data_IF_408897253971
#
_entry.id   IF_408897253971
#
_cell.length_a   1.000
_cell.length_b   1.000
_cell.length_c   1.000
_cell.angle_alpha   90.00
_cell.angle_beta   90.00
_cell.angle_gamma   90.00
#
_symmetry.space_group_name_H-M   'P 1'
#
loop_
_entity.id
_entity.type
_entity.pdbx_description
1 polymer ?
#
# COMPACT_ATOMS: atom_id res chain seq x y z
N UNK A 1 27.31 -15.22 7.72
CA UNK A 1 28.40 -15.02 9.54
C UNK A 1 27.06 -13.80 10.06
N UNK A 2 26.11 -13.86 10.46
CA UNK A 2 25.11 -13.33 11.49
C UNK A 2 26.20 -13.44 12.93
N UNK A 3 25.72 -11.82 13.38
CA UNK A 3 25.88 -11.10 14.65
C UNK A 3 24.42 -10.77 15.55
N UNK A 4 24.63 -11.13 16.33
CA UNK A 4 23.13 -10.83 17.00
C UNK A 4 23.22 -9.83 17.78
N UNK A 5 21.61 -8.79 17.79
CA UNK A 5 21.18 -8.12 18.89
C UNK A 5 21.13 -8.19 19.91
N UNK A 6 20.87 -7.08 20.80
CA UNK A 6 20.60 -7.21 22.69
C UNK A 6 19.33 -6.59 22.86
N UNK A 7 18.53 -7.14 23.94
CA UNK A 7 17.13 -6.95 24.19
C UNK A 7 17.43 -5.70 25.41
N UNK A 8 16.15 -4.92 25.56
CA UNK A 8 15.38 -3.89 26.29
C UNK A 8 14.51 -4.51 27.42
N UNK A 9 14.85 -3.77 28.62
CA UNK A 9 14.39 -3.71 29.57
C UNK A 9 13.08 -2.50 29.92
N UNK A 10 11.70 -3.57 30.79
CA UNK A 10 10.80 -2.13 30.80
C UNK A 10 10.64 -2.13 32.25
N UNK A 11 10.84 -0.57 32.13
CA UNK A 11 10.18 0.42 33.64
C UNK A 11 8.49 0.31 33.76
N UNK A 12 8.24 -0.11 34.63
CA UNK A 12 6.71 0.44 35.14
C UNK A 12 6.69 2.20 36.32
N UNK A 13 5.57 2.53 36.14
CA UNK A 13 5.21 3.16 37.13
C UNK A 13 4.35 2.83 38.28
N UNK A 14 4.44 4.19 39.56
CA UNK A 14 3.91 2.96 40.48
C UNK A 14 2.58 3.96 40.81
N UNK A 15 1.53 3.35 41.50
CA UNK A 15 0.37 3.93 42.15
C UNK A 15 1.10 5.42 43.01
N UNK A 16 -0.25 6.32 42.96
CA UNK A 16 -0.82 7.05 44.22
C UNK A 16 -2.08 7.51 44.33
N UNK A 17 -2.86 7.21 44.95
CA UNK A 17 -3.62 7.64 46.00
C UNK A 17 -5.24 9.00 46.15
N UNK A 18 -5.86 8.31 46.52
CA UNK A 18 -7.23 9.19 46.67
C UNK A 18 -7.78 9.54 47.62
N UNK A 19 -8.33 10.82 47.79
CA UNK A 19 -9.50 11.13 49.17
C UNK A 19 -9.98 12.30 48.41
N UNK A 20 -11.39 12.44 48.94
CA UNK A 20 -11.96 13.28 47.73
C UNK A 20 -12.56 14.62 48.44
N UNK A 21 -13.24 15.65 47.77
CA UNK A 21 -14.15 16.94 48.34
C UNK A 21 -15.28 17.29 47.76
N UNK A 22 -16.23 17.47 48.89
CA UNK A 22 -17.67 17.29 48.72
C UNK A 22 -17.81 19.12 48.05
N UNK A 23 -18.27 19.70 46.86
CA UNK A 23 -18.95 20.77 46.96
C UNK A 23 -20.10 21.04 46.06
N UNK A 24 -21.56 21.95 46.46
CA UNK A 24 -22.28 21.78 46.56
C UNK A 24 -22.62 22.72 45.52
N UNK A 25 -23.76 22.06 44.23
CA UNK A 25 -23.99 22.84 43.25
C UNK A 25 -25.37 23.95 43.32
N UNK A 26 -25.06 25.44 42.86
CA UNK A 26 -25.51 26.72 42.59
C UNK A 26 -26.07 26.54 41.27
N UNK A 27 -27.25 26.93 40.85
CA UNK A 27 -27.75 27.09 38.95
C UNK A 27 -27.32 28.34 39.12
N UNK A 28 -26.25 28.18 37.57
CA UNK A 28 -26.19 29.48 36.83
C UNK A 28 -27.42 29.35 35.42
N UNK A 29 -27.65 31.06 35.24
CA UNK A 29 -28.33 31.19 34.49
C UNK A 29 -28.39 30.87 33.06
N UNK A 30 -29.05 30.31 31.73
CA UNK A 30 -28.70 29.85 30.64
C UNK A 30 -28.07 31.08 30.02
N UNK A 31 -27.03 31.18 29.10
CA UNK A 31 -26.81 31.73 27.92
C UNK A 31 -27.05 31.54 26.59
N UNK A 32 -27.85 32.53 26.17
CA UNK A 32 -28.04 32.21 24.77
C UNK A 32 -26.87 31.90 23.61
N UNK A 33 -27.12 31.13 23.31
CA UNK A 33 -25.78 30.79 22.19
C UNK A 33 -26.64 31.12 20.93
N UNK A 34 -26.21 32.12 20.13
CA UNK A 34 -26.45 32.47 18.92
C UNK A 34 -25.99 31.09 18.14
N UNK A 35 -26.63 30.56 17.46
CA UNK A 35 -26.32 29.86 15.85
C UNK A 35 -26.01 30.45 15.02
N UNK A 36 -24.98 30.40 14.86
CA UNK A 36 -23.94 30.98 13.25
C UNK A 36 -24.20 29.25 12.71
N UNK A 37 -24.95 29.02 11.67
CA UNK A 37 -25.12 28.37 11.20
C UNK A 37 -24.32 28.88 9.93
N UNK A 38 -22.21 27.90 10.03
CA UNK A 38 -22.12 28.39 9.43
C UNK A 38 -22.16 26.77 7.64
N UNK A 39 -23.11 27.80 6.84
CA UNK A 39 -23.24 27.24 5.44
C UNK A 39 -22.27 26.64 5.09
N UNK A 40 -21.69 25.33 5.03
CA UNK A 40 -21.05 24.33 4.86
C UNK A 40 -21.97 23.92 3.60
N UNK A 41 -20.91 24.62 2.17
CA UNK A 41 -21.10 24.54 1.29
C UNK A 41 -20.98 23.05 0.90
N UNK A 42 -21.96 22.55 -0.07
CA UNK A 42 -21.85 21.02 -0.40
C UNK A 42 -20.56 21.20 -1.14
N UNK A 43 -19.81 19.97 -0.69
CA UNK A 43 -18.67 19.85 -1.57
C UNK A 43 -18.98 18.55 -2.42
N UNK A 44 -18.37 18.98 -3.64
CA UNK A 44 -18.91 17.27 -5.02
C UNK A 44 -18.28 16.46 -4.26
N UNK A 45 -19.38 15.43 -4.05
CA UNK A 45 -18.78 14.20 -3.89
C UNK A 45 -17.51 13.77 -4.70
N UNK A 46 -16.41 13.01 -4.64
CA UNK A 46 -15.88 12.68 -5.67
C UNK A 46 -15.63 10.92 -5.47
N UNK A 47 -15.57 10.41 -6.84
CA UNK A 47 -15.25 8.89 -7.09
C UNK A 47 -14.06 9.18 -8.02
N UNK A 48 -13.42 7.63 -7.86
CA UNK A 48 -12.32 6.94 -9.14
C UNK A 48 -12.93 6.56 -9.80
N UNK A 49 -12.78 6.62 -11.44
CA UNK A 49 -12.66 5.62 -12.09
C UNK A 49 -11.06 4.72 -12.16
N UNK A 50 -11.40 3.61 -12.29
CA UNK A 50 -10.37 2.54 -12.23
C UNK A 50 -9.96 2.03 -13.50
N UNK A 51 -8.77 1.78 -13.93
CA UNK A 51 -8.04 0.63 -14.35
C UNK A 51 -7.38 0.10 -14.10
N UNK A 52 -7.35 -1.68 -14.20
CA UNK A 52 -6.09 -2.17 -14.01
C UNK A 52 -5.29 -3.22 -14.70
N UNK A 53 -4.53 -3.42 -14.55
CA UNK A 53 -3.56 -4.39 -15.18
C UNK A 53 -2.66 -4.90 -14.46
N UNK A 54 -2.76 -6.74 -14.88
CA UNK A 54 -1.98 -7.80 -13.94
C UNK A 54 -1.07 -8.49 -14.75
N UNK A 55 0.47 -8.27 -15.26
CA UNK A 55 1.28 -9.11 -15.59
C UNK A 55 1.83 -10.55 -14.75
N UNK A 56 2.17 -11.51 -14.78
CA UNK A 56 2.95 -12.43 -13.92
C UNK A 56 4.04 -12.45 -14.25
N UNK A 57 5.27 -13.07 -13.58
CA UNK A 57 6.05 -13.10 -13.87
C UNK A 57 6.08 -14.42 -14.54
N UNK A 58 7.52 -14.73 -15.44
CA UNK A 58 7.58 -15.21 -16.94
C UNK A 58 7.16 -16.88 -16.69
N UNK A 59 7.77 -17.15 -15.06
CA UNK A 59 7.90 -18.49 -14.70
C UNK A 59 6.02 -18.66 -14.47
N UNK A 60 5.62 -18.03 -14.02
CA UNK A 60 4.18 -18.14 -13.29
C UNK A 60 3.05 -17.79 -14.28
N UNK A 61 2.92 -17.85 -14.89
CA UNK A 61 2.11 -17.16 -16.34
C UNK A 61 1.30 -18.17 -16.63
N UNK A 62 1.54 -19.56 -16.27
CA UNK A 62 0.33 -20.48 -15.97
C UNK A 62 -0.46 -20.91 -14.80
N UNK A 63 0.15 -20.00 -13.77
CA UNK A 63 -0.93 -20.09 -12.79
C UNK A 63 -1.56 -18.58 -12.34
N UNK A 64 -1.21 -17.77 -13.25
CA UNK A 64 -1.30 -16.81 -12.72
C UNK A 64 -0.62 -15.77 -12.12
N UNK A 65 0.43 -15.78 -11.67
CA UNK A 65 1.23 -14.74 -10.68
C UNK A 65 0.17 -15.24 -8.76
N UNK A 66 1.04 -14.96 -8.12
CA UNK A 66 0.93 -14.99 -6.60
C UNK A 66 0.10 -13.68 -6.40
N UNK A 67 0.15 -12.29 -7.15
CA UNK A 67 -0.33 -11.40 -6.62
C UNK A 67 -2.09 -11.15 -6.68
N UNK A 68 -2.52 -10.69 -6.06
CA UNK A 68 -4.11 -10.24 -6.07
C UNK A 68 -4.44 -9.02 -5.81
N UNK A 69 -5.81 -8.59 -6.24
CA UNK A 69 -6.31 -7.45 -6.34
C UNK A 69 -7.91 -7.00 -6.02
N UNK A 70 -8.19 -6.05 -5.86
CA UNK A 70 -9.59 -6.23 -6.00
C UNK A 70 -10.12 -4.12 -6.20
N UNK A 71 -10.99 -3.87 -6.71
CA UNK A 71 -11.63 -2.86 -7.04
C UNK A 71 -13.02 -2.75 -6.72
N UNK A 72 -13.38 -1.66 -5.89
CA UNK A 72 -15.39 -1.58 -5.64
C UNK A 72 -15.51 0.08 -5.71
N UNK A 73 -16.49 -0.03 -5.64
CA UNK A 73 -16.91 1.58 -5.96
C UNK A 73 -18.14 1.53 -4.49
N UNK A 74 -17.25 1.09 -3.45
CA UNK A 74 -18.02 1.54 -2.26
C UNK A 74 -17.63 2.95 -1.78
N UNK A 75 -18.59 4.10 -1.59
CA UNK A 75 -17.94 5.10 -1.26
C UNK A 75 -17.35 6.30 -2.62
N UNK A 76 -16.52 6.83 -2.59
CA UNK A 76 -16.05 7.23 -3.62
C UNK A 76 -15.11 6.08 -4.20
N UNK A 77 -14.64 5.11 -3.62
CA UNK A 77 -14.27 3.84 -4.34
C UNK A 77 -12.89 3.19 -3.17
N UNK A 78 -12.60 1.86 -3.70
CA UNK A 78 -11.55 1.17 -3.43
C UNK A 78 -11.28 0.77 -3.85
N UNK A 79 -9.69 0.28 -3.70
CA UNK A 79 -8.23 -0.14 -4.53
C UNK A 79 -7.48 -0.98 -3.37
N UNK A 80 -7.17 -1.84 -3.68
CA UNK A 80 -6.22 -3.00 -3.07
C UNK A 80 -5.63 -3.86 -4.03
N UNK A 81 -4.28 -3.88 -3.35
CA UNK A 81 -3.32 -4.87 -3.90
C UNK A 81 -2.99 -5.44 -3.26
N UNK A 82 -2.45 -7.20 -2.68
CA UNK A 82 -2.08 -7.84 -2.15
C UNK A 82 -0.65 -8.75 -2.90
N UNK A 83 0.46 -8.95 -2.58
CA UNK A 83 1.68 -9.31 -3.21
C UNK A 83 1.93 -10.68 -2.62
N UNK A 84 1.64 -11.97 -2.98
CA UNK A 84 2.31 -13.27 -2.42
C UNK A 84 3.75 -13.50 -2.18
N UNK A 85 4.76 -14.10 -1.08
CA UNK A 85 5.75 -13.92 -0.71
C UNK A 85 6.06 -15.33 -1.19
N UNK A 86 6.61 -15.23 -2.54
CA UNK A 86 7.05 -16.39 -3.33
C UNK A 86 8.20 -17.57 -2.45
N UNK A 87 8.57 -17.00 -1.79
CA UNK A 87 9.33 -18.37 -0.81
C UNK A 87 8.21 -19.33 -0.04
N UNK A 88 7.19 -19.39 -0.12
CA UNK A 88 6.41 -20.33 0.09
C UNK A 88 6.21 -21.35 -0.55
N UNK A 89 6.85 -21.33 -2.30
CA UNK A 89 6.62 -22.23 -2.87
C UNK A 89 7.28 -23.11 -2.79
N UNK A 90 8.68 -23.22 -1.86
CA UNK A 90 9.98 -23.74 -1.61
C UNK A 90 9.55 -25.13 -0.27
N UNK A 91 8.03 -24.51 0.32
CA UNK A 91 7.86 -25.04 1.26
C UNK A 91 6.27 -26.14 1.16
N UNK A 92 6.03 -26.24 -0.72
CA UNK A 92 4.84 -27.31 -1.15
C UNK A 92 3.90 -26.13 -1.13
N UNK A 93 3.60 -24.53 -0.59
CA UNK A 93 2.95 -23.89 -0.12
C UNK A 93 2.28 -23.28 -1.17
N UNK A 94 1.20 -23.15 -2.23
CA UNK A 94 0.83 -21.88 -3.29
C UNK A 94 1.02 -20.69 -2.36
N UNK A 95 2.19 -20.30 -3.40
CA UNK A 95 2.29 -18.29 -2.75
C UNK A 95 0.80 -17.65 -2.84
N UNK A 96 0.07 -17.70 -3.86
CA UNK A 96 -1.12 -17.34 -4.54
C UNK A 96 -2.62 -17.16 -3.77
N UNK A 97 -2.29 -18.24 -2.96
CA UNK A 97 -3.86 -18.69 -1.89
C UNK A 97 -4.24 -17.93 -1.06
N UNK A 98 -2.91 -17.19 -0.04
CA UNK A 98 -2.99 -15.98 1.05
C UNK A 98 -3.29 -14.74 0.18
N UNK A 99 -2.86 -13.98 -0.92
CA UNK A 99 -3.42 -12.74 -0.92
C UNK A 99 -4.91 -12.69 -1.65
N UNK A 100 -5.07 -14.02 -2.23
CA UNK A 100 -6.33 -14.16 -2.88
C UNK A 100 -7.14 -14.04 -2.36
N UNK A 101 -7.27 -14.79 -0.99
CA UNK A 101 -8.12 -14.92 0.21
C UNK A 101 -8.42 -13.79 0.87
N UNK A 102 -7.06 -12.59 1.48
CA UNK A 102 -7.12 -11.85 1.74
C UNK A 102 -8.12 -10.76 1.15
N UNK A 103 -7.58 -10.47 -0.63
CA UNK A 103 -8.46 -9.80 -1.08
C UNK A 103 -10.37 -10.21 -1.20
N UNK A 104 -10.56 -11.61 -1.31
CA UNK A 104 -11.75 -11.45 -1.65
C UNK A 104 -12.26 -11.35 0.44
N UNK A 105 -12.09 -11.52 1.28
CA UNK A 105 -12.26 -11.08 2.73
C UNK A 105 -12.50 -9.97 2.29
N UNK A 106 -11.17 -9.27 2.31
CA UNK A 106 -11.20 -7.29 2.66
C UNK A 106 -12.54 -6.89 1.56
N UNK A 107 -12.73 -7.51 0.31
CA UNK A 107 -14.01 -6.87 -0.46
C UNK A 107 -14.91 -7.67 0.04
N UNK A 108 -15.76 -8.78 1.22
CA UNK A 108 -16.95 -9.01 1.34
C UNK A 108 -16.97 -8.21 2.33
N UNK A 109 -15.86 -7.32 2.96
CA UNK A 109 -16.11 -6.80 4.71
C UNK A 109 -16.12 -5.40 4.55
N UNK A 110 -16.24 -4.97 3.34
CA UNK A 110 -16.33 -3.49 2.96
C UNK A 110 -17.60 -2.88 3.77
N UNK A 111 -18.60 -3.25 3.52
CA UNK A 111 -20.09 -3.10 3.87
C UNK A 111 -20.21 -3.20 5.25
N UNK A 112 -19.47 -3.65 6.22
CA UNK A 112 -19.64 -3.67 7.83
C UNK A 112 -19.57 -2.58 8.19
N UNK A 113 -19.90 -1.93 9.05
CA UNK A 113 -20.11 -0.84 10.07
C UNK A 113 -19.17 -0.64 10.87
N UNK A 114 -18.85 -1.74 11.05
CA UNK A 114 -17.20 -2.00 11.86
C UNK A 114 -15.88 -1.24 11.22
N UNK A 115 -15.98 -1.56 10.17
CA UNK A 115 -14.49 -1.12 9.26
C UNK A 115 -14.81 0.10 9.43
N UNK A 116 -16.14 1.04 9.20
CA UNK A 116 -16.08 2.57 9.05
C UNK A 116 -15.15 3.34 8.26
N UNK A 117 -15.12 2.99 6.74
CA UNK A 117 -14.16 3.37 5.62
C UNK A 117 -12.54 3.41 6.50
N UNK A 118 -12.36 2.87 7.23
CA UNK A 118 -11.12 2.51 7.96
C UNK A 118 -9.95 1.45 7.22
N UNK A 119 -9.37 1.71 6.57
CA UNK A 119 -8.41 0.46 5.86
C UNK A 119 -7.26 -0.46 6.67
N UNK A 120 -7.26 0.22 7.69
CA UNK A 120 -6.52 -0.43 9.10
C UNK A 120 -7.41 -1.72 9.19
N UNK A 121 -8.63 -1.09 9.80
CA UNK A 121 -9.82 -2.21 10.55
C UNK A 121 -9.95 -2.79 9.45
N UNK A 122 -10.02 -2.79 7.74
CA UNK A 122 -10.54 -3.62 7.31
C UNK A 122 -9.23 -4.96 7.37
N UNK A 123 -8.19 -4.27 7.37
CA UNK A 123 -6.82 -5.43 6.78
C UNK A 123 -6.71 -6.36 8.51
N UNK A 124 -7.30 -5.58 9.41
CA UNK A 124 -7.20 -6.36 10.99
C UNK A 124 -8.52 -7.56 10.72
N UNK A 125 -9.69 -7.25 9.97
CA UNK A 125 -10.96 -8.33 9.38
C UNK A 125 -10.23 -9.32 8.66
N UNK A 126 -10.06 -8.83 7.68
CA UNK A 126 -9.42 -9.69 6.32
C UNK A 126 -8.09 -10.56 6.75
N UNK A 127 -7.13 -10.51 7.47
CA UNK A 127 -6.32 -11.30 7.97
C UNK A 127 -6.66 -11.87 8.96
N UNK A 128 -7.51 -12.00 9.86
CA UNK A 128 -8.00 -12.24 11.04
C UNK A 128 -8.76 -13.59 10.49
N UNK A 129 -9.72 -13.53 9.15
CA UNK A 129 -10.88 -14.27 8.33
C UNK A 129 -9.77 -15.32 7.33
N UNK A 130 -8.46 -14.86 6.95
CA UNK A 130 -7.42 -15.57 5.87
C UNK A 130 -7.10 -17.03 6.74
N UNK A 131 -7.21 -18.01 6.23
CA UNK A 131 -7.32 -19.45 6.49
C UNK A 131 -6.02 -20.15 5.48
N UNK A 132 -5.98 -19.33 4.29
CA UNK A 132 -5.12 -19.98 3.47
C UNK A 132 -3.21 -19.91 4.19
N UNK A 133 -2.89 -21.06 3.98
CA UNK A 133 -1.34 -20.59 4.39
C UNK A 133 -0.55 -19.73 3.40
N UNK A 134 0.16 -18.79 4.18
CA UNK A 134 0.99 -18.40 3.34
C UNK A 134 1.36 -16.72 3.54
N UNK A 135 1.68 -15.78 3.07
CA UNK A 135 1.53 -14.17 4.18
C UNK A 135 2.03 -13.34 2.20
N UNK A 136 1.57 -12.19 2.27
CA UNK A 136 1.70 -11.19 1.85
C UNK A 136 2.36 -9.92 2.23
N UNK A 137 2.69 -8.81 1.04
CA UNK A 137 2.45 -7.65 1.11
C UNK A 137 0.59 -7.11 0.92
N UNK A 138 0.21 -5.96 1.70
CA UNK A 138 -0.92 -5.55 1.12
C UNK A 138 -0.99 -4.06 1.27
N UNK A 139 -1.58 -3.34 0.48
CA UNK A 139 -1.61 -2.44 0.37
C UNK A 139 -3.41 -1.88 0.07
N UNK A 140 -3.68 -1.14 1.14
CA UNK A 140 -5.46 -0.56 0.67
C UNK A 140 -5.72 0.80 0.72
N UNK A 141 -6.38 1.04 -0.56
CA UNK A 141 -6.68 2.99 -0.58
C UNK A 141 -8.50 3.29 -0.30
N UNK A 142 -8.81 3.62 0.41
CA UNK A 142 -10.38 3.99 0.27
C UNK A 142 -11.23 5.68 0.30
N UNK A 143 -11.51 5.59 -0.80
CA UNK A 143 -11.83 7.17 -0.86
C UNK A 143 -12.59 7.43 -0.32
N UNK A 144 -13.23 8.31 0.69
CA UNK A 144 -14.32 8.94 1.09
C UNK A 144 -15.10 9.59 -0.29
N UNK A 145 -16.36 10.11 0.33
CA UNK A 145 -16.79 11.01 -0.52
C UNK A 145 -16.72 12.21 -1.05
N UNK A 146 -16.39 12.92 0.87
CA UNK A 146 -15.62 14.04 0.69
C UNK A 146 -13.89 14.53 0.15
N UNK A 147 -13.64 13.58 -0.49
CA UNK A 147 -12.73 13.84 -1.09
C UNK A 147 -11.08 12.80 -0.09
N UNK A 148 -11.13 12.35 0.74
CA UNK A 148 -10.40 12.00 1.38
C UNK A 148 -10.13 10.43 1.05
N UNK A 149 -8.61 9.67 0.65
CA UNK A 149 -8.19 8.80 0.66
C UNK A 149 -7.16 8.63 1.98
N UNK A 150 -7.98 7.37 2.41
CA UNK A 150 -7.57 6.50 3.66
C UNK A 150 -6.44 5.50 3.11
N UNK A 151 -5.73 5.26 3.25
CA UNK A 151 -4.47 4.38 3.26
C UNK A 151 -3.87 3.41 4.49
N UNK A 152 -4.25 2.12 4.33
CA UNK A 152 -3.16 1.55 5.21
C UNK A 152 -2.07 0.64 4.45
N UNK A 153 -0.64 0.46 4.48
CA UNK A 153 0.06 -0.81 3.80
C UNK A 153 1.13 -1.46 4.73
N UNK A 154 1.41 -2.32 4.88
CA UNK A 154 2.01 -3.34 5.26
C UNK A 154 3.08 -4.10 4.26
N UNK A 155 4.35 -4.03 4.33
CA UNK A 155 5.29 -4.10 3.08
C UNK A 155 5.56 -3.03 2.02
N UNK A 156 5.69 -3.31 0.96
CA UNK A 156 6.72 -2.74 0.34
C UNK A 156 5.54 -2.75 -1.64
N UNK A 157 4.67 -3.17 -1.23
CA UNK A 157 3.65 -2.31 -2.13
C UNK A 157 3.13 -0.97 -1.85
N UNK A 158 2.68 -0.30 -3.06
CA UNK A 158 3.23 1.13 -3.21
C UNK A 158 1.51 2.01 -3.76
N UNK A 159 1.51 3.35 -3.40
CA UNK A 159 0.70 4.17 -4.12
C UNK A 159 1.61 5.07 -4.41
N UNK A 160 1.23 5.89 -5.52
CA UNK A 160 1.70 7.81 -6.01
C UNK A 160 0.49 7.98 -6.24
N UNK A 161 0.36 9.38 -5.68
CA UNK A 161 -0.51 10.33 -6.09
C UNK A 161 0.15 11.37 -7.19
N UNK A 162 -0.34 11.46 -8.25
CA UNK A 162 -0.07 12.74 -9.57
C UNK A 162 -1.29 13.16 -9.97
N UNK A 163 -0.79 14.83 -9.42
CA UNK A 163 -1.37 16.00 -9.81
C UNK A 163 -0.74 16.57 -10.90
N UNK A 164 -1.49 17.49 -12.07
CA UNK A 164 -0.62 18.06 -13.01
C UNK A 164 0.40 17.55 -13.27
N UNK A 165 0.82 16.22 -13.21
CA UNK A 165 2.19 15.96 -14.16
C UNK A 165 3.12 15.27 -12.87
N UNK A 166 2.83 16.27 -11.76
CA UNK A 166 3.83 16.23 -10.38
C UNK A 166 3.37 15.41 -9.32
N UNK A 167 4.58 14.53 -8.91
CA UNK A 167 4.24 13.77 -7.69
C UNK A 167 4.40 14.48 -6.34
N UNK A 168 2.90 14.01 -5.55
CA UNK A 168 2.55 14.89 -4.48
C UNK A 168 2.78 14.19 -3.23
N UNK A 169 1.76 13.23 -3.66
CA UNK A 169 2.58 11.89 -2.43
C UNK A 169 3.00 10.80 -2.89
N UNK A 170 3.30 9.69 -2.29
CA UNK A 170 4.24 8.53 -2.53
C UNK A 170 3.77 7.67 -1.13
N UNK A 171 3.51 6.42 -0.40
CA UNK A 171 3.92 5.80 0.19
C UNK A 171 5.41 5.10 0.59
N UNK A 172 5.54 5.20 1.88
CA UNK A 172 6.98 4.49 2.16
C UNK A 172 6.77 3.31 2.38
N UNK A 173 7.58 2.25 1.56
CA UNK A 173 8.20 0.97 2.33
C UNK A 173 8.13 0.84 3.69
N UNK A 174 7.89 -0.26 3.71
CA UNK A 174 8.34 -1.63 5.30
C UNK A 174 8.92 -2.48 5.00
N UNK A 175 9.98 -2.79 5.41
CA UNK A 175 11.02 -3.71 5.54
C UNK A 175 11.80 -4.03 6.59
N UNK A 176 12.18 -5.39 6.92
CA UNK A 176 13.32 -5.58 7.94
C UNK A 176 14.44 -5.39 7.66
N UNK A 177 14.93 -5.76 6.49
CA UNK A 177 16.18 -5.33 5.70
C UNK A 177 15.85 -5.44 3.84
N UNK A 178 16.67 -5.52 3.19
CA UNK A 178 16.51 -5.17 1.87
C UNK A 178 15.96 -6.15 0.89
N UNK A 179 15.18 -5.86 0.65
CA UNK A 179 14.32 -7.20 0.10
C UNK A 179 13.33 -8.44 0.52
N UNK A 180 13.55 -7.66 1.79
CA UNK A 180 12.53 -8.37 2.95
C UNK A 180 11.58 -7.82 3.37
N UNK A 181 10.51 -7.65 3.68
CA UNK A 181 9.51 -7.00 3.69
C UNK A 181 8.54 -7.08 4.66
N UNK A 182 7.88 -6.55 5.15
CA UNK A 182 7.20 -6.66 6.27
C UNK A 182 5.66 -7.20 5.71
N UNK A 183 5.07 -8.25 6.41
CA UNK A 183 4.18 -9.60 5.65
C UNK A 183 3.15 -9.54 6.61
N UNK A 184 1.42 -9.67 6.17
CA UNK A 184 0.89 -10.29 6.96
C UNK A 184 0.68 -12.20 6.96
N UNK A 185 0.71 -12.27 7.66
CA UNK A 185 0.75 -14.60 7.64
C UNK A 185 0.19 -15.17 7.90
N UNK A 186 -0.17 -16.24 7.92
CA UNK A 186 -0.52 -16.89 8.72
C UNK A 186 -0.15 -17.90 10.27
N UNK A 187 1.98 -17.19 9.79
CA UNK A 187 2.56 -18.17 10.93
C UNK A 187 2.52 -16.84 11.77
N UNK A 188 3.10 -17.27 13.10
CA UNK A 188 3.83 -16.21 14.40
C UNK A 188 4.92 -16.49 15.00
N UNK A 189 5.31 -15.55 14.75
CA UNK A 189 5.20 -14.22 15.24
C UNK A 189 5.27 -13.36 14.04
N UNK A 190 4.52 -12.66 13.46
CA UNK A 190 4.36 -11.81 12.25
C UNK A 190 3.77 -10.53 12.44
N UNK A 191 4.17 -9.25 11.39
CA UNK A 191 3.55 -8.23 11.34
C UNK A 191 2.26 -8.13 11.44
N UNK A 192 1.10 -7.62 11.75
CA UNK A 192 -0.31 -7.27 11.84
C UNK A 192 -0.65 -6.13 11.15
N UNK A 193 -1.45 -5.72 11.56
CA UNK A 193 -2.31 -4.36 11.12
C UNK A 193 -1.71 -3.41 12.02
N UNK A 194 -1.26 -3.41 13.29
CA UNK A 194 -1.23 -2.67 14.18
C UNK A 194 0.59 -2.05 13.45
N UNK A 195 0.95 -2.63 12.32
CA UNK A 195 2.69 -2.36 11.81
C UNK A 195 2.33 -2.16 10.83
N UNK A 196 1.15 -2.13 10.41
CA UNK A 196 0.68 -1.23 8.85
C UNK A 196 0.93 0.67 8.76
N UNK A 197 1.55 0.95 8.16
CA UNK A 197 1.49 2.65 8.02
C UNK A 197 0.17 2.83 7.29
N UNK A 198 -0.11 4.06 8.44
CA UNK A 198 -1.45 4.39 7.84
C UNK A 198 -1.50 5.97 7.67
N UNK A 199 -1.99 6.86 6.27
CA UNK A 199 -2.32 7.85 6.21
C UNK A 199 -3.51 8.25 5.42
N UNK A 200 -3.83 9.37 5.51
CA UNK A 200 -5.11 10.42 4.34
C UNK A 200 -4.30 11.38 4.26
N UNK A 201 -4.85 11.38 2.77
CA UNK A 201 -4.59 12.50 1.47
C UNK A 201 -5.61 12.85 1.09
N UNK A 202 -5.78 14.45 0.78
CA UNK A 202 -7.26 14.88 0.38
C UNK A 202 -6.34 14.90 -1.62
N UNK A 203 -7.38 14.26 -2.30
CA UNK A 203 -7.96 14.58 -3.34
C UNK A 203 -8.75 15.47 -3.62
N UNK A 204 -7.92 16.18 -5.38
CA UNK A 204 -8.87 16.69 -6.14
C UNK A 204 -9.19 16.30 -7.03
N UNK A 205 -10.20 17.00 -7.86
CA UNK A 205 -10.93 16.19 -9.00
C UNK A 205 -9.66 16.19 -10.57
N UNK A 206 -9.19 15.46 -11.13
CA UNK A 206 -8.12 15.37 -12.30
C UNK A 206 -7.02 14.77 -11.43
N UNK A 207 -7.11 14.42 -10.08
CA UNK A 207 -5.64 13.69 -8.89
C UNK A 207 -5.74 12.36 -9.95
N UNK A 208 -4.31 11.48 -9.84
CA UNK A 208 -4.25 10.24 -10.53
C UNK A 208 -3.87 9.48 -9.61
N UNK A 209 -3.69 8.48 -9.60
CA UNK A 209 -3.52 7.02 -8.53
C UNK A 209 -2.85 6.20 -9.27
N UNK A 210 -1.52 6.03 -8.43
CA UNK A 210 -1.19 4.41 -9.35
C UNK A 210 -0.41 3.74 -8.35
N UNK A 211 -1.32 2.99 -7.94
CA UNK A 211 -1.14 1.27 -7.20
C UNK A 211 -0.62 0.56 -7.79
N UNK A 212 0.11 -0.22 -7.09
CA UNK A 212 0.45 -1.61 -7.29
C UNK A 212 1.53 -2.26 -6.47
N UNK A 213 2.30 -3.64 -7.04
CA UNK A 213 2.89 -4.33 -6.37
C UNK A 213 4.44 -4.37 -6.33
N UNK A 214 5.53 -4.29 -5.62
CA UNK A 214 7.17 -4.32 -6.19
C UNK A 214 7.32 -4.34 -7.21
N UNK A 215 7.01 -5.37 -7.85
CA UNK A 215 7.27 -5.71 -9.40
C UNK A 215 6.78 -4.50 -10.34
N UNK A 216 6.15 -3.38 -9.82
CA UNK A 216 5.99 -2.75 -10.67
C UNK A 216 6.95 -1.57 -9.85
N UNK A 217 7.22 -0.57 -8.88
CA UNK A 217 7.90 0.20 -8.83
C UNK A 217 9.19 -0.35 -8.47
N UNK A 218 9.76 -1.43 -8.36
CA UNK A 218 11.34 -1.76 -8.50
C UNK A 218 11.53 -2.09 -10.09
N UNK A 219 10.83 -1.92 -10.91
CA UNK A 219 11.06 -1.64 -12.24
C UNK A 219 10.52 -0.32 -13.22
N UNK A 220 10.38 0.30 -12.84
CA UNK A 220 9.79 2.04 -13.16
C UNK A 220 10.06 2.69 -12.12
N UNK A 221 10.40 4.19 -12.98
CA UNK A 221 10.76 5.16 -12.21
C UNK A 221 9.18 5.90 -11.82
N UNK A 222 9.16 7.02 -10.72
CA UNK A 222 8.64 7.87 -10.70
C UNK A 222 7.64 9.10 -12.17
N UNK A 223 8.94 9.20 -12.38
CA UNK A 223 8.99 10.17 -13.67
C UNK A 223 8.57 9.17 -15.27
N UNK A 224 8.63 7.67 -15.14
CA UNK A 224 7.95 7.17 -16.25
C UNK A 224 6.59 7.77 -16.26
N UNK A 225 6.43 7.01 -14.94
CA UNK A 225 5.15 6.65 -14.92
C UNK A 225 4.24 8.10 -14.86
N UNK A 226 4.96 9.17 -14.17
CA UNK A 226 4.53 10.66 -14.36
C UNK A 226 4.02 10.87 -16.51
N UNK A 227 4.95 10.50 -17.08
CA UNK A 227 4.80 10.35 -18.11
C UNK A 227 3.91 9.88 -19.16
N UNK A 228 3.29 8.62 -18.52
CA UNK A 228 2.87 7.79 -19.01
C UNK A 228 1.15 8.46 -18.87
N UNK A 229 0.98 8.85 -17.88
CA UNK A 229 0.20 9.39 -17.70
C UNK A 229 -0.50 10.86 -17.67
N UNK A 230 1.09 11.69 -18.35
CA UNK A 230 0.39 13.19 -18.47
C UNK A 230 -0.98 13.46 -19.69
N UNK A 231 -1.45 12.59 -20.84
CA UNK A 231 -2.13 12.73 -21.23
C UNK A 231 -3.14 11.67 -21.24
N UNK A 232 -3.78 11.15 -19.92
CA UNK A 232 -4.49 10.22 -19.57
C UNK A 232 -5.74 10.18 -20.15
N UNK A 233 -6.36 9.38 -20.64
CA UNK A 233 -7.19 9.54 -21.54
C UNK A 233 -8.12 8.33 -21.23
N UNK A 234 -7.22 7.21 -20.81
CA UNK A 234 -7.91 5.93 -20.88
C UNK A 234 -7.37 5.36 -19.79
N UNK A 235 -7.65 5.19 -18.20
CA UNK A 235 -7.17 4.40 -17.23
C UNK A 235 -6.80 3.11 -17.18
N UNK A 236 -8.07 1.90 -17.90
CA UNK A 236 -6.64 1.04 -18.38
C UNK A 236 -6.00 0.79 -19.48
N UNK A 237 -5.95 1.55 -20.43
CA UNK A 237 -4.74 1.76 -21.27
C UNK A 237 -3.68 2.52 -20.49
N UNK A 238 -3.56 3.24 -19.60
CA UNK A 238 -2.65 3.56 -18.38
C UNK A 238 -2.09 2.35 -17.62
N UNK A 239 -2.77 2.00 -17.34
CA UNK A 239 -2.53 0.69 -16.41
C UNK A 239 -1.55 -0.19 -16.96
N UNK A 240 -2.56 -0.47 -18.27
CA UNK A 240 -1.56 -1.68 -19.49
C UNK A 240 -0.05 -1.02 -19.57
N UNK A 241 -0.20 0.14 -19.76
CA UNK A 241 1.24 0.65 -20.88
C UNK A 241 1.95 0.59 -19.44
N UNK A 242 1.91 1.16 -18.29
CA UNK A 242 2.96 1.22 -16.99
C UNK A 242 3.45 -0.21 -16.73
N UNK A 243 2.65 -1.32 -16.79
CA UNK A 243 2.49 -2.80 -16.75
C UNK A 243 3.12 -3.52 -17.64
N UNK A 244 3.05 -2.95 -18.89
CA UNK A 244 4.12 -3.26 -20.11
C UNK A 244 5.19 -2.74 -20.13
N UNK A 245 5.52 -1.59 -19.37
CA UNK A 245 6.99 -0.72 -19.18
C UNK A 245 7.93 -1.71 -18.23
N UNK A 246 7.03 -1.41 -17.06
CA UNK A 246 7.54 -2.33 -15.96
C UNK A 246 7.94 -3.99 -16.07
N UNK A 247 7.13 -4.55 -17.03
CA UNK A 247 7.69 -6.26 -17.59
C UNK A 247 8.96 -5.97 -18.89
N UNK A 248 9.16 -4.87 -19.33
CA UNK A 248 10.26 -4.87 -20.31
C UNK A 248 11.60 -4.15 -19.36
N UNK A 249 10.94 -3.50 -18.80
CA UNK A 249 12.49 -3.33 -17.60
C UNK A 249 12.76 -4.35 -16.90
N UNK A 250 11.88 -5.23 -16.22
CA UNK A 250 11.57 -6.19 -15.38
C UNK A 250 12.95 -7.48 -15.80
N UNK A 251 13.21 -7.65 -17.37
CA UNK A 251 13.75 -8.27 -17.97
C UNK A 251 14.91 -7.55 -18.46
N UNK A 252 15.22 -6.83 -18.79
CA UNK A 252 16.80 -6.00 -19.40
C UNK A 252 17.76 -6.14 -17.75
N UNK A 253 18.56 -6.82 -18.42
CA UNK A 253 19.56 -7.01 -17.43
C UNK A 253 20.70 -6.08 -17.12
N UNK A 254 20.54 -4.68 -18.37
CA UNK A 254 21.53 -3.70 -18.59
C UNK A 254 20.35 -2.37 -17.96
N UNK A 255 18.96 -2.80 -17.67
CA UNK A 255 18.57 -1.24 -17.27
C UNK A 255 18.75 -1.16 -15.69
N UNK A 256 18.93 0.17 -15.38
CA UNK A 256 19.70 1.04 -14.34
C UNK A 256 18.51 0.76 -12.84
N UNK A 257 17.72 -0.07 -12.70
CA UNK A 257 16.43 -0.24 -11.93
C UNK A 257 16.47 0.41 -11.10
N UNK A 258 15.18 1.16 -10.45
CA UNK A 258 15.17 1.62 -9.21
C UNK A 258 15.60 0.90 -7.83
N UNK A 259 15.22 -1.28 -8.13
CA UNK A 259 15.41 -1.72 -7.23
C UNK A 259 17.18 -2.25 -7.39
N UNK A 260 17.68 -2.22 -8.74
CA UNK A 260 19.08 -2.53 -8.76
C UNK A 260 20.13 -1.05 -8.04
N UNK A 261 19.36 0.40 -8.57
CA UNK A 261 19.96 1.72 -7.70
C UNK A 261 19.61 1.46 -6.39
N UNK A 262 18.53 1.10 -5.24
CA UNK A 262 18.78 1.02 -4.16
C UNK A 262 19.36 0.23 -3.65
N UNK A 263 19.64 -1.47 -4.26
CA UNK A 263 20.56 -2.53 -4.19
C UNK A 263 22.19 -1.97 -3.65
N UNK A 264 22.55 -0.97 -4.31
CA UNK A 264 23.25 0.04 -4.50
C UNK A 264 23.90 1.01 -3.10
N UNK A 265 23.25 1.73 -2.99
CA UNK A 265 22.83 2.51 -1.68
C UNK A 265 23.14 2.20 -0.68
N UNK A 266 22.02 0.63 -0.69
CA UNK A 266 22.53 -0.18 0.79
C UNK A 266 23.60 -1.20 0.70
N UNK A 267 24.58 -0.90 -0.24
CA UNK A 267 25.95 -1.60 -0.52
C UNK A 267 26.14 -2.71 -0.81
N UNK A 268 24.85 -3.78 -1.58
CA UNK A 268 24.96 -4.60 -2.30
C UNK A 268 25.54 -4.26 -3.37
N UNK A 269 26.42 -4.28 -3.91
CA UNK A 269 27.24 -3.95 -5.49
C UNK A 269 28.21 -4.65 -5.20
N UNK A 270 28.63 -4.55 -6.69
CA UNK A 270 29.51 -5.51 -7.17
C UNK A 270 31.03 -5.61 -6.68
N UNK A 271 32.01 -6.39 -6.65
CA UNK A 271 33.11 -6.38 -6.34
C UNK A 271 34.17 -5.30 -6.40
N UNK A 272 34.84 -4.44 -5.50
CA UNK A 272 35.79 -3.14 -5.76
C UNK A 272 36.55 -3.30 -6.94
N UNK A 273 36.98 -4.69 -7.37
CA UNK A 273 37.87 -4.43 -8.74
C UNK A 273 36.83 -4.65 -9.61
N UNK A 274 35.74 -5.06 -9.46
CA UNK A 274 34.63 -4.52 -10.94
C UNK A 274 34.37 -3.26 -10.80
N UNK A 275 33.93 -2.57 -9.73
CA UNK A 275 33.43 -1.08 -9.73
C UNK A 275 34.94 0.00 -10.35
N UNK A 276 35.66 -0.88 -9.91
CA UNK A 276 36.94 -0.24 -10.61
C UNK A 276 37.38 -0.20 -12.24
N UNK A 277 37.11 -0.85 -12.93
CA UNK A 277 36.27 -1.34 -14.14
C UNK A 277 34.83 -0.42 -14.74
N UNK A 278 34.31 0.12 -13.58
CA UNK A 278 33.00 0.62 -14.28
C UNK A 278 32.18 0.13 -13.97
N UNK A 279 32.42 -1.04 -13.57
CA UNK A 279 31.02 -1.81 -13.83
C UNK A 279 30.27 -2.04 -12.19
N UNK A 280 28.58 -1.52 -12.53
CA UNK A 280 28.35 -1.72 -10.99
C UNK A 280 27.02 -2.75 -11.17
N UNK A 281 25.94 -2.84 -10.15
CA UNK A 281 24.87 -3.85 -10.13
C UNK A 281 23.60 -3.43 -10.98
N UNK A 282 23.47 -4.11 -12.39
CA UNK A 282 22.35 -3.71 -12.91
C UNK A 282 21.44 -4.95 -12.98
N UNK A 283 20.22 -4.22 -13.64
CA UNK A 283 19.32 -5.47 -14.06
C UNK A 283 17.87 -5.08 -13.71
N UNK A 284 16.60 -5.06 -14.36
CA UNK A 284 15.29 -5.26 -13.75
C UNK A 284 15.27 -6.52 -12.61
N UNK A 285 14.15 -6.65 -12.13
CA UNK A 285 13.92 -7.55 -10.87
C UNK A 285 12.71 -8.23 -11.80
N UNK A 286 12.60 -9.34 -12.29
CA UNK A 286 11.46 -9.86 -12.65
C UNK A 286 10.66 -10.42 -11.79
N UNK A 287 8.74 -9.96 -11.69
CA UNK A 287 8.35 -9.88 -10.90
C UNK A 287 6.69 -10.46 -11.25
N UNK A 288 5.63 -10.66 -10.25
CA UNK A 288 4.89 -10.25 -10.59
C UNK A 288 4.64 -8.43 -10.78
N UNK A 289 3.58 -8.31 -11.30
CA UNK A 289 3.50 -7.19 -11.61
C UNK A 289 1.95 -6.72 -11.40
N UNK A 290 1.81 -6.13 -10.38
CA UNK A 290 0.15 -5.52 -10.58
C UNK A 290 0.26 -4.32 -10.70
N UNK A 291 -0.95 -3.47 -11.52
CA UNK A 291 -0.79 -2.03 -11.71
C UNK A 291 -2.75 -1.91 -11.63
N UNK A 292 -2.60 -0.66 -10.68
CA UNK A 292 -4.34 -0.19 -10.61
C UNK A 292 -4.00 1.31 -10.85
N UNK A 293 -4.49 1.96 -11.61
CA UNK A 293 -4.63 3.16 -12.15
C UNK A 293 -6.02 4.27 -11.74
N UNK A 294 -6.49 5.01 -10.71
CA UNK A 294 -7.67 5.56 -10.72
C UNK A 294 -7.31 6.99 -10.61
N UNK A 295 -8.24 7.56 -11.45
CA UNK A 295 -8.72 8.81 -12.07
C UNK A 295 -10.10 9.58 -11.07
N UNK A 296 -9.13 10.58 -10.06
CA UNK A 296 -10.57 10.96 -9.34
C UNK A 296 -11.36 12.14 -9.84
N UNK A 297 -12.62 11.99 -10.07
CA UNK A 297 -13.66 12.81 -10.85
C UNK A 297 -14.50 13.40 -9.26
N UNK A 298 -16.08 14.17 -10.25
CA UNK A 298 -16.95 14.21 -9.27
C UNK A 298 -17.60 12.84 -9.96
N UNK A 299 -18.26 12.35 -8.40
CA UNK A 299 -19.25 11.52 -8.46
C UNK A 299 -20.49 11.52 -9.18
#
# INVERSE_FOLDING_TARGET
MMYPIPRFFSVRPSLRVLYPNLLTYLPFPPSRRLSTSLHRQPRSELSLVVGTHQIPHPSKVKTGGDDAFFVSTYNGGVIAVADGVSGWAERGVNPALFPRELMANASNLLMYEEVNSDPQILLMKAHAATSSVGSATVIVGMLENNGVLNVASVGDCGLRLIRRGQLIFYTRQQEHYFNCPYQLSSEQPTQTHHDAMVCSVNLLVGDIIVMGSDGLFDNVYDHEIASIISDLTDVTKAAKDIANLAQVHSTDVNFDSPYSSEARNRGYDVPLWRKVLGHKLTGGKPDDITVIVGHVQNS
#
